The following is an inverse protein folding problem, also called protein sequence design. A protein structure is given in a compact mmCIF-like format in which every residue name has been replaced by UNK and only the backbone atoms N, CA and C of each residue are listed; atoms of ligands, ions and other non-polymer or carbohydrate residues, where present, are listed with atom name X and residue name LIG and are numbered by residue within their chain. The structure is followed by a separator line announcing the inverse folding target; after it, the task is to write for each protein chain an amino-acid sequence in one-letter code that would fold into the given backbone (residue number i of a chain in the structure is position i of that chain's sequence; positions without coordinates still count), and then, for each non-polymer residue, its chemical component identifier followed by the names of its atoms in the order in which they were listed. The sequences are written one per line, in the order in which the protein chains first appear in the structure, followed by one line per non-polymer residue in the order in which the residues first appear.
data_IF_891093842337
#
_entry.id   IF_891093842337
#
_cell.length_a   1.000
_cell.length_b   1.000
_cell.length_c   1.000
_cell.angle_alpha   90.00
_cell.angle_beta   90.00
_cell.angle_gamma   90.00
#
_symmetry.space_group_name_H-M   'P 1'
#
loop_
_entity.id
_entity.type
_entity.pdbx_description
1 polymer ?
#
# COMPACT_ATOMS: atom_id res chain seq x y z
N UNK A 1 -5.37 9.44 6.22
CA UNK A 1 -6.67 8.63 7.14
C UNK A 1 -6.23 6.96 7.05
N UNK A 2 -5.45 6.53 6.17
CA UNK A 2 -5.73 4.82 6.61
C UNK A 2 -4.84 4.19 8.03
N UNK A 3 -3.94 5.43 8.33
CA UNK A 3 -3.14 4.75 9.86
C UNK A 3 -3.55 5.44 11.18
N UNK A 4 -4.81 6.09 10.91
CA UNK A 4 -5.89 6.91 11.63
C UNK A 4 -6.69 5.65 12.21
N UNK A 5 -7.15 5.15 10.75
CA UNK A 5 -8.39 4.43 10.91
C UNK A 5 -8.29 2.62 11.19
N UNK A 6 -7.09 2.25 10.20
CA UNK A 6 -6.67 0.88 10.55
C UNK A 6 -5.58 0.78 11.41
N UNK A 7 -4.77 2.02 11.65
CA UNK A 7 -3.39 1.75 12.68
C UNK A 7 -2.38 1.03 11.46
N UNK A 8 -1.08 0.32 12.03
CA UNK A 8 0.04 -0.47 11.87
C UNK A 8 -0.53 -1.85 11.97
N UNK A 9 -0.82 -2.72 10.68
CA UNK A 9 -1.26 -3.90 10.82
C UNK A 9 -0.28 -4.67 10.08
N UNK A 10 1.17 -4.51 10.70
CA UNK A 10 2.29 -4.94 9.86
C UNK A 10 1.93 -5.30 8.32
N UNK A 11 2.62 -6.28 7.77
CA UNK A 11 3.07 -6.77 6.68
C UNK A 11 1.56 -6.23 5.87
N UNK A 12 0.63 -6.16 5.91
CA UNK A 12 -1.09 -6.07 5.47
C UNK A 12 -1.36 -4.29 5.62
N UNK A 13 -0.33 -3.67 6.18
CA UNK A 13 -0.96 -1.82 5.77
C UNK A 13 -0.73 -1.61 4.37
N UNK A 14 0.19 -1.96 4.03
CA UNK A 14 0.67 -1.36 2.49
C UNK A 14 -0.36 -2.01 1.64
N UNK A 15 -0.97 -2.76 1.45
CA UNK A 15 -2.14 -3.88 0.49
C UNK A 15 -3.05 -3.09 1.11
N UNK A 16 -3.42 -2.76 1.81
CA UNK A 16 -5.09 -1.90 2.77
C UNK A 16 -5.05 -0.45 2.09
N UNK A 17 -3.35 0.14 2.05
CA UNK A 17 -3.51 1.11 2.09
C UNK A 17 -3.70 1.24 0.32
N UNK A 18 -3.37 0.47 -0.45
CA UNK A 18 -3.14 -0.06 -1.69
C UNK A 18 -4.94 0.14 -2.45
N UNK A 19 -5.79 -0.65 -1.25
CA UNK A 19 -7.02 -0.86 -1.74
C UNK A 19 -7.84 -0.06 -1.25
N UNK A 20 -7.63 0.57 -0.50
CA UNK A 20 -8.76 2.09 -0.23
C UNK A 20 -8.43 2.95 -0.98
N UNK A 21 -6.98 3.34 -1.71
CA UNK A 21 -6.84 4.48 -2.77
C UNK A 21 -7.29 3.84 -3.98
N UNK A 22 -7.46 2.57 -4.20
CA UNK A 22 -8.07 1.82 -5.57
C UNK A 22 -8.89 2.32 -5.36
N UNK A 23 -9.79 1.88 -4.13
CA UNK A 23 -11.63 2.25 -4.00
C UNK A 23 -12.00 3.69 -3.81
N UNK A 24 -11.21 4.40 -3.72
CA UNK A 24 -11.19 5.93 -3.60
C UNK A 24 -11.24 6.58 -4.47
N UNK A 25 -10.68 5.90 -5.51
CA UNK A 25 -10.77 6.71 -7.05
C UNK A 25 -8.86 7.41 -6.60
N UNK A 26 -8.51 7.51 -5.49
CA UNK A 26 -7.18 8.36 -5.57
C UNK A 26 -6.11 7.91 -6.56
N UNK A 27 -5.90 6.83 -6.98
CA UNK A 27 -4.98 6.53 -7.70
C UNK A 27 -5.92 5.21 -9.19
N UNK A 28 -5.37 5.57 -10.13
CA UNK A 28 -5.88 4.45 -10.97
C UNK A 28 -4.84 3.49 -11.16
N UNK A 29 -5.99 1.78 -11.47
CA UNK A 29 -5.09 0.69 -11.91
C UNK A 29 -3.99 1.27 -12.90
N UNK A 30 -3.05 0.67 -12.41
CA UNK A 30 -1.73 0.62 -13.72
C UNK A 30 -0.94 1.99 -13.41
N UNK A 31 -1.47 2.86 -12.78
CA UNK A 31 -0.39 4.11 -12.35
C UNK A 31 0.95 3.10 -11.53
N UNK A 32 1.98 3.85 -11.53
CA UNK A 32 3.47 3.67 -11.02
C UNK A 32 3.44 4.22 -9.72
N UNK A 33 3.38 3.24 -8.87
CA UNK A 33 3.72 3.66 -7.37
C UNK A 33 5.09 2.84 -6.74
N UNK A 34 5.60 3.26 -5.86
CA UNK A 34 6.80 3.08 -4.78
C UNK A 34 6.49 2.40 -3.40
N UNK A 35 6.51 1.07 -2.86
CA UNK A 35 6.21 0.77 -1.85
C UNK A 35 7.58 0.79 -1.18
N UNK A 36 7.29 1.43 0.19
CA UNK A 36 8.25 0.88 1.28
C UNK A 36 8.28 0.59 2.07
N UNK A 37 9.03 -0.78 3.00
CA UNK A 37 8.70 -0.90 4.07
C UNK A 37 10.14 -1.22 4.92
N UNK A 38 9.25 -1.07 6.41
CA UNK A 38 10.47 -1.35 7.39
C UNK A 38 10.36 -2.34 8.26
N UNK A 39 10.96 -3.35 9.02
CA UNK A 39 10.65 -4.57 9.67
C UNK A 39 11.79 -4.34 11.24
N UNK A 40 12.03 -5.69 11.74
CA UNK A 40 12.43 -5.71 12.85
C UNK A 40 14.07 -5.65 12.00
N UNK A 41 14.87 -5.65 13.32
CA UNK A 41 16.46 -5.61 13.02
C UNK A 41 16.64 -4.17 12.28
N UNK A 42 16.48 -3.37 12.02
CA UNK A 42 16.80 -2.51 10.68
C UNK A 42 16.53 -2.50 9.02
N UNK A 43 15.79 -3.73 9.12
CA UNK A 43 15.69 -4.44 8.04
C UNK A 43 14.57 -2.99 7.20
N UNK A 44 14.90 -2.93 5.55
CA UNK A 44 14.02 -2.57 5.04
C UNK A 44 13.74 -2.67 3.63
N UNK A 45 12.71 -2.28 2.94
CA UNK A 45 12.95 -2.86 1.32
C UNK A 45 11.91 -1.85 0.49
N UNK A 46 12.29 -1.79 -0.67
CA UNK A 46 11.35 -0.84 -1.66
C UNK A 46 11.05 -1.31 -2.51
N UNK A 47 10.41 -1.36 -3.18
CA UNK A 47 10.03 -1.99 -4.84
C UNK A 47 9.16 -1.03 -5.67
N UNK A 48 9.40 -0.39 -7.37
CA UNK A 48 8.72 -0.16 -8.23
C UNK A 48 7.34 -0.69 -8.49
N UNK A 49 5.98 -0.58 -8.46
CA UNK A 49 5.21 -1.58 -8.77
C UNK A 49 4.53 -0.87 -9.96
N UNK A 50 3.45 -1.48 -10.53
CA UNK A 50 2.26 -0.97 -11.18
C UNK A 50 0.90 -1.19 -10.23
N UNK A 51 0.35 -0.65 -10.17
CA UNK A 51 -0.90 -0.47 -9.30
C UNK A 51 -1.69 -1.48 -9.54
N UNK A 52 -2.10 -2.49 -8.95
CA UNK A 52 -2.93 -3.46 -9.33
C UNK A 52 -4.19 -3.21 -9.77
N UNK A 53 -5.32 -3.66 -10.36
CA UNK A 53 -6.96 -3.50 -10.45
C UNK A 53 -7.51 -3.77 -9.70
N UNK A 54 -8.54 -3.22 -9.18
CA UNK A 54 -9.84 -3.76 -8.08
C UNK A 54 -9.63 -5.00 -7.78
N UNK A 55 -9.22 -5.78 -6.88
CA UNK A 55 -10.30 -6.87 -6.93
C UNK A 55 -11.91 -6.86 -6.95
N UNK A 56 -12.28 -7.92 -7.60
CA UNK A 56 -13.78 -7.79 -8.03
C UNK A 56 -14.77 -8.24 -6.28
#
# INVERSE_FOLDING_TARGET
DDIIETGNTSAASIPLAMEKMLRTGQVEPGATALLLAFGAGLSFAGQVVKMPPLAQ
#
